data_IF_894451588666
#
_entry.id   IF_894451588666
#
_cell.length_a   1.000
_cell.length_b   1.000
_cell.length_c   1.000
_cell.angle_alpha   90.00
_cell.angle_beta   90.00
_cell.angle_gamma   90.00
#
_symmetry.space_group_name_H-M   'P 1'
#
loop_
_entity.id
_entity.type
_entity.pdbx_description
1 polymer ?
#
# COMPACT_ATOMS: atom_id res chain seq x y z
N UNK A 1 -8.51 -7.63 -3.63
CA UNK A 1 -7.60 -8.08 -4.05
C UNK A 1 -6.38 -6.92 -4.16
N UNK A 2 -7.28 -5.94 -4.67
CA UNK A 2 -6.69 -4.61 -5.29
C UNK A 2 -6.27 -3.46 -4.58
N UNK A 3 -7.00 -3.61 -2.87
CA UNK A 3 -6.53 -2.61 -2.02
C UNK A 3 -5.24 -2.64 -1.13
N UNK A 4 -4.67 -4.05 -0.90
CA UNK A 4 -3.13 -4.08 -0.28
C UNK A 4 -2.47 -3.55 -1.55
N UNK A 5 -2.62 -4.46 -2.83
CA UNK A 5 -1.84 -3.59 -4.04
C UNK A 5 -1.51 -2.27 -3.97
N UNK A 6 -2.84 -1.60 -3.97
CA UNK A 6 -2.48 -0.16 -4.02
C UNK A 6 -2.07 1.12 -3.14
N UNK A 7 -2.24 -0.20 -1.89
CA UNK A 7 -1.85 0.48 -0.62
C UNK A 7 -0.17 0.76 -0.48
N UNK A 8 0.08 -0.60 -1.33
CA UNK A 8 1.68 -0.77 -1.51
C UNK A 8 2.44 -0.42 -2.40
N UNK A 9 1.59 0.47 -3.82
CA UNK A 9 2.11 1.00 -4.49
C UNK A 9 1.73 2.61 -4.14
N UNK A 10 1.40 2.96 -3.25
CA UNK A 10 1.51 4.52 -2.52
C UNK A 10 2.66 4.20 -1.30
N UNK A 11 2.66 3.39 -0.95
CA UNK A 11 3.73 3.37 0.39
C UNK A 11 5.00 3.01 -0.35
N UNK A 12 5.26 2.42 -0.84
CA UNK A 12 6.77 2.58 -1.91
C UNK A 12 7.30 3.18 -2.79
N UNK A 13 6.27 4.35 -2.96
CA UNK A 13 6.72 5.22 -3.82
C UNK A 13 7.73 6.09 -3.36
N UNK A 14 8.59 6.75 -3.68
CA UNK A 14 9.71 7.68 -3.27
C UNK A 14 9.27 8.82 -2.61
N UNK A 15 9.53 9.10 -1.69
CA UNK A 15 8.98 10.35 -0.79
C UNK A 15 7.79 10.00 0.44
N UNK A 16 6.80 9.02 -0.01
CA UNK A 16 5.88 8.99 0.80
C UNK A 16 5.97 7.98 1.98
N UNK A 17 5.97 8.56 3.15
CA UNK A 17 5.97 8.06 4.12
C UNK A 17 4.47 7.76 5.00
N UNK A 18 4.44 7.37 6.53
CA UNK A 18 3.14 7.19 6.50
C UNK A 18 2.26 8.37 6.79
N UNK A 19 2.92 9.19 7.29
CA UNK A 19 2.39 10.73 7.42
C UNK A 19 1.87 11.07 5.40
N UNK A 20 2.68 11.17 4.68
CA UNK A 20 1.85 11.41 3.55
C UNK A 20 1.01 10.56 2.57
N UNK A 21 0.86 9.25 3.30
CA UNK A 21 0.18 8.36 2.35
C UNK A 21 -1.11 8.84 3.39
N UNK A 22 -1.29 9.14 4.73
CA UNK A 22 -2.59 9.58 5.30
C UNK A 22 -3.31 11.04 4.52
N UNK A 23 -2.35 11.37 4.20
CA UNK A 23 -2.74 13.20 4.07
C UNK A 23 -3.25 12.60 2.31
N UNK A 24 -2.90 11.79 1.59
CA UNK A 24 -2.82 11.74 0.46
C UNK A 24 -4.21 10.67 0.00
N UNK A 25 -4.47 9.97 1.35
CA UNK A 25 -6.03 9.40 1.43
C UNK A 25 -6.94 10.16 1.65
N UNK A 26 -6.96 11.31 2.83
CA UNK A 26 -7.65 12.38 2.98
C UNK A 26 -8.16 13.23 1.85
N UNK A 27 -7.01 13.41 1.16
CA UNK A 27 -6.94 14.50 0.05
C UNK A 27 -7.64 13.63 -1.28
N UNK A 28 -7.45 12.47 -1.82
CA UNK A 28 -8.13 12.22 -2.88
C UNK A 28 -9.42 10.72 -2.29
N UNK A 29 -9.83 10.77 -1.05
CA UNK A 29 -10.77 9.96 -0.30
C UNK A 29 -10.82 8.70 -0.96
N UNK A 30 -9.78 8.13 -1.39
CA UNK A 30 -9.61 6.56 -1.70
C UNK A 30 -8.18 6.05 -1.70
N UNK A 31 -7.94 4.60 -1.63
CA UNK A 31 -6.45 4.56 -1.74
C UNK A 31 -6.27 4.53 -3.59
N UNK A 32 -7.35 4.07 -4.27
CA UNK A 32 -7.35 4.22 -5.84
C UNK A 32 -7.19 4.86 -6.29
N UNK A 33 -8.32 6.30 -5.54
CA UNK A 33 -8.08 7.51 -6.37
C UNK A 33 -6.49 8.12 -6.40
N UNK A 34 -6.15 8.26 -4.75
CA UNK A 34 -4.51 8.31 -4.68
C UNK A 34 -3.62 7.88 -5.35
N UNK A 35 -3.89 6.55 -5.89
CA UNK A 35 -2.83 5.58 -6.71
C UNK A 35 -2.53 6.37 -8.13
N UNK A 36 -4.14 6.63 -8.67
CA UNK A 36 -4.18 7.14 -9.92
C UNK A 36 -3.64 8.92 -9.96
N UNK A 37 -3.64 9.53 -9.19
CA UNK A 37 -2.69 10.74 -9.02
C UNK A 37 -1.31 10.57 -8.76
N UNK A 38 -1.07 9.72 -8.42
CA UNK A 38 0.59 8.75 -8.58
C UNK A 38 1.45 8.79 -9.93
N UNK A 39 0.43 8.85 -11.06
CA UNK A 39 0.83 8.42 -12.20
C UNK A 39 2.05 6.89 -12.16
N UNK A 40 1.87 5.94 -11.65
CA UNK A 40 2.49 4.92 -11.39
C UNK A 40 2.63 4.54 -13.28
N UNK A 41 4.19 3.98 -13.15
CA UNK A 41 4.75 3.59 -14.33
C UNK A 41 4.12 1.62 -13.94
N UNK A 42 4.15 1.24 -15.49
CA UNK A 42 3.95 -0.21 -15.39
C UNK A 42 4.94 -1.08 -14.88
N UNK A 43 6.30 -0.80 -14.86
CA UNK A 43 7.26 -0.90 -14.43
C UNK A 43 7.76 -1.48 -12.81
N UNK A 44 6.91 -0.42 -12.10
CA UNK A 44 7.14 -0.54 -11.09
C UNK A 44 5.59 -0.77 -10.20
N UNK A 45 4.45 -1.23 -11.06
CA UNK A 45 3.51 -2.06 -10.72
C UNK A 45 4.21 -3.69 -10.63
N UNK A 46 4.93 -3.87 -11.57
CA UNK A 46 5.44 -4.92 -11.46
C UNK A 46 5.93 -5.60 -11.04
N UNK A 47 6.98 -4.51 -10.43
CA UNK A 47 8.14 -4.57 -9.10
C UNK A 47 7.54 -5.13 -7.82
N UNK A 48 6.03 -4.23 -7.54
CA UNK A 48 5.31 -4.69 -6.20
C UNK A 48 4.44 -6.06 -6.62
N UNK A 49 4.19 -6.55 -7.89
CA UNK A 49 3.56 -7.50 -7.99
C UNK A 49 4.78 -9.15 -7.83
N UNK A 50 5.97 -8.58 -7.88
CA UNK A 50 7.23 -9.42 -7.60
C UNK A 50 7.14 -9.59 -5.80
N UNK A 51 7.19 -8.29 -5.15
CA UNK A 51 7.25 -8.45 -4.31
C UNK A 51 6.04 -9.44 -3.32
N UNK A 52 5.10 -9.06 -4.00
CA UNK A 52 3.85 -9.43 -2.88
C UNK A 52 3.99 -11.41 -3.38
N UNK A 53 4.53 -11.31 -4.69
CA UNK A 53 4.25 -12.87 -4.80
C UNK A 53 5.99 -13.70 -4.11
N UNK A 54 6.92 -12.94 -3.76
CA UNK A 54 7.73 -13.53 -3.18
C UNK A 54 7.59 -13.78 -1.18
N UNK A 55 6.96 -12.42 -0.81
CA UNK A 55 6.18 -12.49 0.08
C UNK A 55 5.11 -14.30 0.40
N UNK A 56 4.26 -14.11 -0.59
CA UNK A 56 3.65 -15.14 -0.29
C UNK A 56 4.80 -16.51 -0.46
N UNK A 57 5.38 -16.51 -1.42
CA UNK A 57 6.45 -17.71 -1.35
C UNK A 57 7.16 -17.69 -0.36
N UNK A 58 7.38 -17.23 1.07
CA UNK A 58 8.31 -17.12 1.87
C UNK A 58 6.99 -17.51 3.07
N UNK A 59 5.74 -17.45 3.13
CA UNK A 59 4.93 -17.60 4.20
C UNK A 59 4.51 -15.93 4.99
N UNK A 60 4.86 -14.65 4.31
CA UNK A 60 4.95 -13.50 5.06
C UNK A 60 3.76 -13.21 4.63
N UNK A 61 2.88 -12.47 5.78
CA UNK A 61 1.60 -11.75 5.41
C UNK A 61 1.86 -10.41 5.67
N UNK A 62 1.67 -9.68 4.50
CA UNK A 62 0.70 -8.19 4.93
C UNK A 62 -0.35 -7.92 5.64
N UNK A 63 -0.61 -7.35 6.67
CA UNK A 63 -1.24 -6.94 7.36
C UNK A 63 -2.04 -5.84 7.48
N UNK A 64 -2.90 -4.85 7.16
CA UNK A 64 -3.48 -3.63 7.54
C UNK A 64 -4.17 -3.03 8.87
N UNK A 65 -4.18 -2.32 8.94
CA UNK A 65 -4.80 -1.26 10.40
C UNK A 65 -6.45 -2.10 10.45
N UNK A 66 -7.28 -2.24 9.50
CA UNK A 66 -8.69 -2.82 9.53
C UNK A 66 -8.83 -4.38 9.32
N UNK A 67 -7.40 -5.38 9.46
CA UNK A 67 -7.13 -6.59 9.78
C UNK A 67 -7.19 -6.79 11.71
N UNK A 68 -7.56 -7.72 11.87
CA UNK A 68 -7.82 -8.28 13.28
C UNK A 68 -6.15 -8.70 14.01
N UNK A 69 -5.64 -9.15 12.93
CA UNK A 69 -4.10 -9.82 13.71
C UNK A 69 -3.23 -8.16 13.33
N UNK A 70 -3.66 -6.77 13.14
CA UNK A 70 -2.94 -5.99 13.23
C UNK A 70 -2.92 -4.80 14.33
N UNK A 71 -1.74 -4.65 15.46
CA UNK A 71 -1.87 -4.70 16.76
C UNK A 71 -2.47 -3.16 17.22
N UNK A 72 -3.48 -3.44 18.28
CA UNK A 72 -4.39 -2.67 18.72
C UNK A 72 -3.57 -1.29 18.89
N UNK A 73 -2.32 -1.17 19.04
CA UNK A 73 -1.63 0.23 19.29
C UNK A 73 -1.35 0.71 18.39
N UNK A 74 -1.08 -0.23 17.43
CA UNK A 74 -0.36 0.56 16.23
C UNK A 74 -1.67 1.25 15.49
N UNK A 75 -2.72 0.69 15.45
CA UNK A 75 -4.02 1.73 15.01
C UNK A 75 -3.73 3.38 15.12
N UNK A 76 -3.02 4.08 14.70
CA UNK A 76 -3.59 5.17 14.93
C UNK A 76 -3.63 6.47 13.57
#
# INVERSE_FOLDING_TARGET
MHELFNKLLILRTPGIGPVKYNNLIKEYGSVESAVKSLNINQDFSDSIKREIDLANSLGIKYICNNESEYPKLLRK
#
